data_IF_609302500265
#
_entry.id   IF_609302500265
#
_cell.length_a   1.000
_cell.length_b   1.000
_cell.length_c   1.000
_cell.angle_alpha   90.00
_cell.angle_beta   90.00
_cell.angle_gamma   90.00
#
_symmetry.space_group_name_H-M   'P 1'
#
loop_
_entity.id
_entity.type
_entity.pdbx_description
1 polymer ?
#
# COMPACT_ATOMS: atom_id res chain seq x y z
N UNK A 1 -36.01 -19.53 -9.87
CA UNK A 1 -34.84 -19.04 -8.98
C UNK A 1 -33.57 -20.69 -9.56
N UNK A 2 -32.31 -20.13 -10.23
CA UNK A 2 -31.51 -20.74 -10.39
C UNK A 2 -30.50 -21.46 -9.12
N UNK A 3 -30.42 -22.59 -8.83
CA UNK A 3 -29.61 -23.33 -7.56
C UNK A 3 -28.04 -22.79 -7.79
N UNK A 4 -28.18 -22.54 -6.65
CA UNK A 4 -26.59 -22.17 -6.53
C UNK A 4 -25.38 -23.06 -6.52
N UNK A 5 -24.44 -23.00 -7.22
CA UNK A 5 -23.34 -23.47 -7.82
C UNK A 5 -22.44 -23.93 -6.49
N UNK A 6 -22.33 -25.40 -6.65
CA UNK A 6 -21.64 -26.13 -5.63
C UNK A 6 -19.90 -25.56 -5.05
N UNK A 7 -19.38 -24.89 -5.94
CA UNK A 7 -18.20 -23.85 -5.67
C UNK A 7 -18.68 -22.15 -5.10
N UNK A 8 -19.97 -22.36 -4.55
CA UNK A 8 -20.51 -21.12 -4.21
C UNK A 8 -20.88 -21.31 -3.27
N UNK A 9 -20.36 -20.45 -1.73
CA UNK A 9 -21.03 -19.99 -0.75
C UNK A 9 -21.37 -18.59 -0.64
N UNK A 10 -22.69 -18.51 -0.54
CA UNK A 10 -23.54 -16.92 0.07
C UNK A 10 -24.14 -16.97 1.27
N UNK A 11 -23.32 -16.17 2.11
CA UNK A 11 -23.40 -15.32 3.24
C UNK A 11 -24.12 -14.05 3.41
N UNK A 12 -24.90 -13.80 4.26
CA UNK A 12 -24.60 -12.36 4.61
C UNK A 12 -24.27 -11.99 5.91
N UNK A 13 -22.99 -11.10 5.48
CA UNK A 13 -21.99 -10.55 6.76
C UNK A 13 -22.52 -9.17 6.81
N UNK A 14 -22.75 -9.17 8.30
CA UNK A 14 -22.82 -7.88 8.73
C UNK A 14 -21.64 -6.88 8.44
N UNK A 15 -22.21 -5.44 7.78
CA UNK A 15 -20.79 -4.55 7.84
C UNK A 15 -20.16 -4.64 8.90
N UNK A 16 -18.63 -4.18 8.86
CA UNK A 16 -17.89 -4.33 10.22
C UNK A 16 -17.92 -2.76 10.93
N UNK A 17 -18.29 -2.45 12.29
CA UNK A 17 -18.56 -1.80 12.43
C UNK A 17 -17.20 -1.06 13.17
N UNK A 18 -15.92 -2.09 13.21
CA UNK A 18 -15.12 -1.75 14.26
C UNK A 18 -13.85 -1.85 13.31
N UNK A 19 -12.59 -1.47 12.90
CA UNK A 19 -12.13 -1.03 12.59
C UNK A 19 -10.21 -0.96 13.20
N UNK A 20 -9.27 -2.38 13.01
CA UNK A 20 -8.03 -1.55 13.40
C UNK A 20 -7.28 -0.83 12.84
N UNK A 21 -7.01 0.31 13.64
CA UNK A 21 -5.65 1.34 12.42
C UNK A 21 -4.90 0.86 13.12
N UNK A 22 -3.86 0.35 11.49
CA UNK A 22 -1.99 0.22 12.36
C UNK A 22 -1.27 1.79 11.81
N UNK A 23 -0.44 1.92 12.12
CA UNK A 23 0.50 3.36 11.43
C UNK A 23 1.71 2.71 11.32
N UNK A 24 2.16 2.41 10.62
CA UNK A 24 3.69 2.39 9.91
C UNK A 24 4.37 3.95 9.77
N UNK A 25 5.36 4.03 10.48
CA UNK A 25 6.34 5.54 10.78
C UNK A 25 7.66 5.04 10.08
N UNK A 26 8.32 6.23 9.96
CA UNK A 26 9.85 5.87 9.69
C UNK A 26 10.20 5.36 8.81
N UNK A 27 9.45 5.26 7.55
CA UNK A 27 9.63 4.46 6.40
C UNK A 27 10.42 5.57 4.67
N UNK A 28 11.35 4.97 4.28
CA UNK A 28 11.77 5.50 3.50
C UNK A 28 11.65 4.93 2.14
N UNK A 29 11.17 5.74 0.83
CA UNK A 29 11.09 4.91 -0.40
C UNK A 29 12.06 5.24 -1.10
N UNK A 30 13.09 4.36 -1.41
CA UNK A 30 14.91 5.01 -2.03
C UNK A 30 13.57 4.64 -3.81
N UNK A 31 13.99 5.79 -4.31
CA UNK A 31 13.64 5.47 -5.98
C UNK A 31 15.23 5.84 -7.07
N UNK A 32 16.26 5.82 -6.01
CA UNK A 32 17.23 5.65 -6.78
C UNK A 32 17.99 4.52 -6.40
N UNK A 33 18.60 4.08 -7.38
CA UNK A 33 19.50 2.72 -8.20
C UNK A 33 19.08 1.97 -9.04
N UNK A 34 20.09 1.50 -9.81
CA UNK A 34 19.90 0.62 -11.00
C UNK A 34 19.10 -0.94 -11.03
N UNK A 35 18.45 -0.92 -12.07
CA UNK A 35 16.68 -1.95 -11.77
C UNK A 35 15.92 -1.89 -10.48
N UNK A 36 15.85 -0.30 -10.10
CA UNK A 36 14.58 0.07 -9.44
C UNK A 36 13.58 0.78 -10.11
N UNK A 37 13.98 1.17 -11.18
CA UNK A 37 13.15 1.66 -11.72
C UNK A 37 13.36 1.79 -13.84
N UNK A 38 12.26 1.86 -14.58
CA UNK A 38 12.57 1.64 -15.98
C UNK A 38 11.69 2.47 -16.99
N UNK A 39 11.92 3.64 -17.75
CA UNK A 39 10.97 4.37 -18.59
C UNK A 39 11.07 3.10 -19.53
N UNK A 40 9.26 2.72 -19.96
CA UNK A 40 9.05 2.62 -21.61
C UNK A 40 8.62 2.92 -22.41
N UNK A 41 8.51 4.10 -22.15
CA UNK A 41 7.56 5.66 -23.39
C UNK A 41 8.53 6.59 -22.95
N UNK A 42 9.31 7.53 -23.44
CA UNK A 42 9.86 8.21 -23.35
C UNK A 42 10.25 9.61 -24.64
N UNK A 43 8.95 10.06 -24.48
CA UNK A 43 8.53 11.13 -25.78
C UNK A 43 7.96 12.31 -24.53
N UNK A 44 8.52 13.22 -24.43
CA UNK A 44 8.44 14.24 -23.83
C UNK A 44 7.70 14.02 -22.05
N UNK A 45 7.30 15.54 -21.55
CA UNK A 45 6.13 14.69 -20.11
C UNK A 45 5.37 13.66 -20.14
N UNK A 46 4.43 13.80 -20.96
CA UNK A 46 3.12 13.12 -21.14
C UNK A 46 2.91 12.16 -21.97
N UNK A 47 2.62 11.48 -21.25
CA UNK A 47 2.18 10.24 -21.51
C UNK A 47 4.06 9.15 -21.14
N UNK A 48 4.70 9.86 -20.72
CA UNK A 48 5.71 8.80 -19.76
C UNK A 48 5.18 8.02 -18.89
N UNK A 49 5.55 6.74 -19.57
CA UNK A 49 4.96 5.59 -18.51
C UNK A 49 6.60 4.74 -17.59
N UNK A 50 6.30 4.82 -16.48
CA UNK A 50 7.87 4.31 -15.51
C UNK A 50 7.53 2.89 -14.97
N UNK A 51 7.95 1.99 -15.09
CA UNK A 51 7.43 0.67 -14.43
C UNK A 51 8.68 0.61 -13.00
N UNK A 52 8.30 0.36 -12.30
CA UNK A 52 8.75 0.80 -10.43
C UNK A 52 8.79 -0.74 -9.99
N UNK A 53 9.78 -0.43 -8.66
CA UNK A 53 10.43 -1.35 -7.80
C UNK A 53 11.14 -0.77 -7.13
N UNK A 54 10.68 -0.13 -6.16
CA UNK A 54 11.26 0.82 -5.76
C UNK A 54 11.79 0.39 -4.25
N UNK A 55 12.39 0.60 -3.45
CA UNK A 55 12.60 -0.26 -2.16
C UNK A 55 12.19 0.65 -0.83
N UNK A 56 11.67 -0.09 0.16
CA UNK A 56 11.14 1.07 1.17
C UNK A 56 11.73 0.07 2.62
N UNK A 57 12.43 1.23 3.55
CA UNK A 57 13.35 1.25 4.41
C UNK A 57 12.97 1.46 5.38
N UNK A 58 12.41 0.74 6.43
CA UNK A 58 12.46 1.54 8.18
C UNK A 58 14.14 2.15 8.12
N UNK A 59 14.32 3.31 8.57
CA UNK A 59 15.02 4.75 9.17
C UNK A 59 16.04 4.59 7.44
N UNK A 60 16.50 5.80 8.04
CA UNK A 60 17.93 6.84 6.93
C UNK A 60 19.14 5.72 7.04
N UNK A 61 19.68 5.81 5.69
CA UNK A 61 20.93 5.86 5.30
C UNK A 61 21.73 4.39 4.79
N UNK A 62 22.86 4.37 4.88
CA UNK A 62 23.23 3.18 4.36
C UNK A 62 23.17 2.26 5.40
N UNK A 63 22.70 0.86 5.35
CA UNK A 63 22.44 -0.15 5.83
C UNK A 63 20.93 -0.18 6.81
N UNK A 64 20.17 0.51 6.36
CA UNK A 64 19.18 1.20 6.52
C UNK A 64 17.79 -0.19 6.22
N UNK A 65 17.05 -1.10 6.86
CA UNK A 65 16.45 -2.31 6.72
C UNK A 65 15.45 -2.29 5.64
N UNK A 66 15.17 -3.28 5.02
CA UNK A 66 14.51 -3.44 3.73
C UNK A 66 13.72 -3.71 4.33
N UNK A 67 12.35 -2.75 4.51
CA UNK A 67 11.28 -3.39 4.83
C UNK A 67 10.11 -4.52 3.88
N UNK A 68 9.74 -3.53 2.77
CA UNK A 68 9.29 -3.51 1.58
C UNK A 68 9.60 -3.22 0.35
N UNK A 69 8.90 -3.15 -0.30
CA UNK A 69 9.02 -3.01 -2.17
C UNK A 69 8.18 -2.34 -2.71
N UNK A 70 7.95 -1.40 -3.15
CA UNK A 70 6.88 -0.41 -4.39
C UNK A 70 7.09 -0.82 -5.23
N UNK A 71 5.93 -2.24 -6.32
CA UNK A 71 5.99 -2.35 -6.86
C UNK A 71 4.79 -2.21 -7.83
N UNK A 72 5.05 -1.40 -9.44
CA UNK A 72 4.07 -1.28 -10.08
C UNK A 72 4.37 -0.51 -11.15
N UNK A 73 3.65 0.80 -11.60
CA UNK A 73 3.87 2.19 -12.54
C UNK A 73 3.59 3.38 -11.89
N UNK A 74 4.52 4.29 -12.64
CA UNK A 74 3.84 5.53 -13.07
C UNK A 74 3.77 6.54 -14.22
N UNK A 75 2.77 6.91 -14.43
CA UNK A 75 2.32 7.62 -15.51
C UNK A 75 1.97 8.87 -15.36
N UNK A 76 2.43 10.15 -16.16
CA UNK A 76 2.66 11.42 -16.31
C UNK A 76 1.63 11.84 -17.58
N UNK A 77 0.20 12.29 -16.50
CA UNK A 77 -1.14 12.68 -17.42
C UNK A 77 -1.03 14.19 -17.03
N UNK A 78 -0.43 14.90 -16.96
CA UNK A 78 -0.27 16.11 -16.22
C UNK A 78 0.40 16.29 -15.39
N UNK A 79 -0.19 15.72 -14.22
CA UNK A 79 0.56 14.84 -13.35
C UNK A 79 1.17 13.71 -13.10
N UNK A 80 2.06 13.35 -12.01
CA UNK A 80 2.79 11.72 -11.97
C UNK A 80 1.63 10.75 -11.00
N UNK A 81 1.16 10.29 -11.75
CA UNK A 81 -0.09 9.14 -11.12
C UNK A 81 0.62 7.73 -11.22
N UNK A 82 0.54 7.42 -10.07
CA UNK A 82 1.50 6.28 -9.52
C UNK A 82 0.25 5.31 -8.92
N UNK A 83 0.39 3.57 -9.41
CA UNK A 83 -0.41 2.80 -8.86
C UNK A 83 0.43 2.09 -8.96
N UNK A 84 0.56 1.67 -7.60
CA UNK A 84 1.76 0.18 -7.20
C UNK A 84 1.06 -0.50 -5.71
N UNK A 85 1.77 -1.27 -5.87
CA UNK A 85 1.73 -2.28 -4.66
C UNK A 85 2.92 -2.59 -3.54
N UNK A 86 2.64 -1.96 -2.43
CA UNK A 86 3.95 -2.23 -1.23
C UNK A 86 3.67 -3.61 -0.85
N UNK A 87 4.80 -4.61 -1.47
CA UNK A 87 4.38 -5.95 -1.03
C UNK A 87 6.05 -5.85 0.16
N UNK A 88 5.49 -6.40 1.40
CA UNK A 88 6.67 -6.53 3.01
C UNK A 88 7.36 -7.74 2.79
N UNK A 89 8.33 -7.29 3.05
CA UNK A 89 9.20 -8.81 2.91
C UNK A 89 9.88 -9.03 4.28
N UNK A 90 9.62 -8.47 4.89
CA UNK A 90 9.93 -8.49 6.66
C UNK A 90 9.18 -8.43 7.55
N UNK A 91 9.16 -9.31 8.70
CA UNK A 91 9.09 -9.10 9.83
C UNK A 91 7.71 -9.85 10.02
N UNK A 92 6.50 -9.01 10.75
CA UNK A 92 5.35 -9.48 11.59
C UNK A 92 3.95 -9.60 9.79
N UNK A 93 4.29 -8.80 8.99
CA UNK A 93 3.90 -8.34 7.75
C UNK A 93 4.36 -8.87 6.41
N UNK A 94 5.61 -9.79 6.87
CA UNK A 94 5.89 -10.41 5.91
C UNK A 94 5.12 -10.73 4.88
N UNK A 95 4.97 -11.00 3.48
CA UNK A 95 3.76 -11.87 2.63
C UNK A 95 2.76 -10.87 2.66
N UNK A 96 2.20 -10.03 3.25
CA UNK A 96 1.37 -8.92 3.24
C UNK A 96 1.59 -7.48 1.98
N UNK A 97 0.18 -7.59 1.84
CA UNK A 97 0.68 -6.40 0.70
C UNK A 97 -0.52 -5.25 0.93
N UNK A 98 -0.13 -3.87 0.42
CA UNK A 98 -0.99 -2.51 0.30
C UNK A 98 -1.10 -2.34 -0.97
N UNK A 99 -2.26 -2.03 -1.48
CA UNK A 99 -2.82 -1.42 -2.91
C UNK A 99 -2.56 0.06 -2.86
N UNK A 100 -2.28 0.52 -3.75
CA UNK A 100 -1.59 2.03 -3.37
C UNK A 100 -2.06 2.98 -5.12
N UNK A 101 -2.74 3.81 -4.78
CA UNK A 101 -2.69 4.92 -5.58
C UNK A 101 -2.83 5.95 -5.17
N UNK A 102 -2.51 6.99 -6.13
CA UNK A 102 -2.41 8.61 -6.14
C UNK A 102 -1.46 9.45 -7.06
N UNK A 103 -1.49 10.77 -6.36
CA UNK A 103 -0.53 11.61 -7.05
C UNK A 103 0.81 12.47 -6.98
N UNK A 104 0.50 11.96 -5.15
CA UNK A 104 1.80 12.54 -4.25
C UNK A 104 3.46 12.04 -4.19
N UNK A 105 3.60 11.42 -5.23
CA UNK A 105 5.13 10.85 -5.20
C UNK A 105 6.32 12.17 -5.61
N UNK A 106 6.83 12.35 -4.93
CA UNK A 106 7.91 13.46 -5.28
C UNK A 106 7.40 14.65 -5.08
N UNK A 107 6.41 15.04 -3.84
CA UNK A 107 5.71 15.71 -3.55
C UNK A 107 5.10 16.02 -1.97
N UNK A 108 4.81 16.58 -1.06
CA UNK A 108 4.26 16.35 -0.18
C UNK A 108 2.79 16.65 0.07
N UNK A 109 2.33 15.03 0.43
CA UNK A 109 0.71 14.99 -0.43
C UNK A 109 0.33 13.67 0.46
N UNK A 110 -0.51 13.11 -0.09
CA UNK A 110 -0.91 11.73 0.29
C UNK A 110 -1.30 10.75 -0.89
N UNK A 111 -1.40 9.56 -0.62
CA UNK A 111 -1.75 8.56 -1.74
C UNK A 111 -3.12 7.81 -0.80
N UNK A 112 -3.19 7.18 -1.44
CA UNK A 112 -4.91 6.26 -1.30
C UNK A 112 -4.26 5.26 -1.10
N UNK A 113 -4.31 4.27 0.26
CA UNK A 113 -4.70 2.99 0.30
C UNK A 113 -5.66 2.44 -0.15
N UNK A 114 -6.31 1.77 -1.18
CA UNK A 114 -7.14 1.03 -1.87
C UNK A 114 -7.70 -0.15 -0.85
N UNK A 115 -6.63 -1.07 -0.65
CA UNK A 115 -6.94 -2.68 -0.81
C UNK A 115 -5.46 -3.04 0.05
N UNK A 116 -5.72 -4.30 0.25
CA UNK A 116 -4.49 -5.04 1.12
C UNK A 116 -4.78 -6.27 1.45
N UNK A 117 -3.84 -7.53 1.34
CA UNK A 117 -3.55 -8.83 1.52
C UNK A 117 -2.97 -9.24 3.04
N UNK A 118 -3.53 -10.40 3.33
CA UNK A 118 -2.68 -10.86 4.42
C UNK A 118 -3.03 -10.18 5.42
N UNK A 119 -2.41 -10.04 6.50
CA UNK A 119 -2.48 -8.75 7.94
C UNK A 119 -3.03 -7.56 7.42
N UNK A 120 -3.35 -7.49 6.28
CA UNK A 120 -3.68 -5.82 5.48
C UNK A 120 -4.82 -5.94 4.76
N UNK A 121 -5.69 -7.59 5.14
CA UNK A 121 -6.79 -7.99 4.13
C UNK A 121 -7.89 -6.74 4.59
N UNK A 122 -8.56 -6.33 2.94
CA UNK A 122 -9.71 -5.06 3.31
C UNK A 122 -9.10 -4.12 3.87
N UNK A 123 -7.97 -3.64 3.72
CA UNK A 123 -7.43 -2.63 4.27
C UNK A 123 -7.85 -1.32 3.54
N UNK A 124 -8.33 -0.24 3.84
CA UNK A 124 -8.41 1.53 3.33
C UNK A 124 -7.83 1.98 4.13
N UNK A 125 -6.96 3.24 3.54
CA UNK A 125 -6.21 4.48 4.44
C UNK A 125 -5.69 5.65 3.47
N UNK A 126 -4.34 6.22 3.92
CA UNK A 126 -3.72 6.62 3.23
C UNK A 126 -2.20 6.54 4.07
N UNK A 127 -1.48 7.40 2.44
CA UNK A 127 0.35 7.21 3.14
C UNK A 127 0.31 8.88 2.61
N UNK A 128 1.03 9.07 4.09
CA UNK A 128 1.53 10.80 3.62
C UNK A 128 2.86 10.43 3.36
N UNK A 129 2.97 11.09 2.37
CA UNK A 129 4.65 11.52 1.77
C UNK A 129 4.97 12.94 2.26
N UNK A 130 6.10 13.09 2.91
CA UNK A 130 7.10 13.96 2.82
C UNK A 130 8.01 13.93 2.60
N UNK A 131 7.98 14.70 1.04
CA UNK A 131 9.43 14.65 0.45
C UNK A 131 10.41 15.55 0.99
N UNK A 132 11.69 15.27 1.30
CA UNK A 132 12.72 16.14 1.17
C UNK A 132 13.89 16.27 -0.05
N UNK A 133 13.69 18.01 -0.65
CA UNK A 133 14.14 17.86 -1.67
C UNK A 133 15.83 17.92 -1.48
N UNK A 134 16.15 18.22 -0.53
CA UNK A 134 17.97 18.65 -0.82
C UNK A 134 18.28 17.14 -0.77
N UNK A 135 17.92 15.67 0.23
CA UNK A 135 18.02 14.40 -0.08
C UNK A 135 17.47 13.58 -1.63
N UNK A 136 16.51 14.22 -2.02
CA UNK A 136 15.62 13.39 -2.96
C UNK A 136 14.48 12.26 -2.57
N UNK A 137 14.59 12.34 -1.30
CA UNK A 137 14.06 11.16 -0.87
C UNK A 137 12.38 11.24 -0.17
N UNK A 138 11.64 10.48 -0.34
CA UNK A 138 10.55 10.12 -0.33
C UNK A 138 10.25 10.06 1.67
N UNK A 139 9.75 10.36 2.54
CA UNK A 139 9.13 9.67 3.76
C UNK A 139 8.02 9.48 3.90
N UNK A 140 7.55 8.23 4.47
CA UNK A 140 5.99 7.80 4.17
C UNK A 140 6.08 7.43 5.81
N UNK A 141 4.60 7.85 5.73
CA UNK A 141 3.61 7.55 7.20
C UNK A 141 2.81 6.80 6.34
N UNK A 142 2.21 5.81 6.88
CA UNK A 142 1.27 5.23 6.26
C UNK A 142 0.62 4.83 7.33
N UNK A 143 -0.99 5.25 7.12
CA UNK A 143 -2.15 4.57 8.23
C UNK A 143 -2.90 4.13 7.54
N UNK A 144 -3.62 2.82 7.89
CA UNK A 144 -4.73 1.63 7.97
C UNK A 144 -5.35 1.36 8.48
N UNK A 145 -6.45 1.02 7.74
CA UNK A 145 -7.82 1.04 8.81
C UNK A 145 -8.03 -0.58 7.95
N UNK A 146 -8.43 -1.47 9.08
CA UNK A 146 -8.86 -2.89 8.36
C UNK A 146 -9.88 -3.49 9.04
N UNK A 147 -10.92 -3.75 8.46
CA UNK A 147 -12.32 -4.12 9.70
C UNK A 147 -12.06 -5.76 10.30
N UNK A 148 -12.32 -5.08 11.83
CA UNK A 148 -12.65 -6.45 12.36
C UNK A 148 -13.77 -7.25 11.94
N UNK A 149 -14.14 -8.43 11.47
CA UNK A 149 -14.76 -9.56 11.65
C UNK A 149 -14.99 -9.80 13.18
N UNK A 150 -15.72 -9.26 14.31
CA UNK A 150 -16.37 -9.78 15.40
C UNK A 150 -16.79 -11.54 14.55
N UNK A 151 -16.92 -12.59 15.24
CA UNK A 151 -17.77 -13.76 14.87
C UNK A 151 -18.83 -13.38 15.57
N UNK A 152 -19.77 -14.57 15.72
CA UNK A 152 -21.11 -14.21 16.74
C UNK A 152 -20.79 -14.30 17.79
N UNK A 153 -20.87 -13.29 18.40
CA UNK A 153 -20.32 -13.39 20.25
C UNK A 153 -21.32 -14.72 20.04
N UNK A 154 -20.49 -15.77 21.02
CA UNK A 154 -21.10 -16.66 21.96
C UNK A 154 -20.86 -15.31 23.05
N UNK A 155 -22.26 -15.49 22.65
CA UNK A 155 -22.93 -14.36 24.65
C UNK A 155 -22.51 -15.75 25.54
N UNK A 156 -22.02 -15.59 26.36
CA UNK A 156 -21.62 -15.92 27.41
C UNK A 156 -22.77 -16.17 28.28
N UNK A 157 -23.72 -16.69 28.24
CA UNK A 157 -24.74 -17.49 28.99
C UNK A 157 -24.33 -18.65 30.43
N UNK A 158 -23.36 -18.17 31.02
CA UNK A 158 -23.32 -18.73 31.73
C UNK A 158 -24.19 -18.79 32.97
N UNK A 159 -24.95 -20.40 33.02
CA UNK A 159 -26.09 -20.22 34.01
C UNK A 159 -24.95 -20.93 35.41
#
# INVERSE_FOLDING_TARGET
>A
MAAVPPNVEVSIVPAPTTYRKTILRNLWLGRTGDDTQKSLLEVGKFGHYVVVNWTVFEGEGNGAKLVARGQGSTICAGSWISTYVIVFVDGRFKGSTLQVMGNALGVNGQLAVTGGTGEFALASGIIKVDFDKLTGVDHLTVEVYTPVFLGPCYAAAEN
#
